data_IF_219319800195
#
_entry.id   IF_219319800195
#
_cell.length_a   1.000
_cell.length_b   1.000
_cell.length_c   1.000
_cell.angle_alpha   90.00
_cell.angle_beta   90.00
_cell.angle_gamma   90.00
#
_symmetry.space_group_name_H-M   'P 1'
#
loop_
_entity.id
_entity.type
_entity.pdbx_description
1 polymer ?
#
# COMPACT_ATOMS: atom_id res chain seq x y z
N UNK A 1 10.51 16.10 -27.51
CA UNK A 1 10.64 15.27 -26.04
C UNK A 1 9.02 15.08 -25.47
N UNK A 2 7.73 14.62 -26.14
CA UNK A 2 6.85 14.69 -25.71
C UNK A 2 6.08 13.60 -25.83
N UNK A 3 6.02 12.64 -25.06
CA UNK A 3 5.25 11.10 -25.18
C UNK A 3 4.47 11.25 -24.50
N UNK A 4 3.07 11.71 -25.53
CA UNK A 4 1.58 11.13 -25.20
C UNK A 4 1.30 9.62 -25.44
N UNK A 5 2.17 8.80 -24.68
CA UNK A 5 1.54 7.85 -24.43
C UNK A 5 0.44 7.59 -24.23
N UNK A 6 -0.86 7.31 -24.48
CA UNK A 6 -2.38 6.63 -24.49
C UNK A 6 -2.58 6.40 -23.15
N UNK A 7 -2.70 7.19 -22.45
CA UNK A 7 -3.28 6.85 -20.10
C UNK A 7 -3.78 5.63 -20.36
N UNK A 8 -4.96 5.27 -21.17
CA UNK A 8 -5.96 3.89 -20.89
C UNK A 8 -5.27 2.67 -21.30
N UNK A 9 -3.84 2.41 -21.58
CA UNK A 9 -3.50 1.23 -21.94
C UNK A 9 -2.70 1.35 -21.20
N UNK A 10 -2.03 2.48 -20.79
CA UNK A 10 -0.91 2.25 -19.41
C UNK A 10 -1.15 1.91 -18.33
N UNK A 11 -2.83 2.65 -17.66
CA UNK A 11 -3.61 1.48 -16.61
C UNK A 11 -3.68 0.32 -16.39
N UNK A 12 -4.02 -0.39 -17.79
CA UNK A 12 -4.46 -2.10 -17.89
C UNK A 12 -2.90 -2.76 -17.42
N UNK A 13 -1.51 -2.28 -17.31
CA UNK A 13 -0.53 -3.01 -16.47
C UNK A 13 -0.51 -2.58 -15.29
N UNK A 14 -0.97 -1.83 -14.82
CA UNK A 14 -1.18 -1.73 -13.16
C UNK A 14 -2.40 -2.68 -12.74
N UNK A 15 -2.52 -3.76 -13.47
CA UNK A 15 -3.91 -4.27 -13.11
C UNK A 15 -3.27 -5.92 -12.41
N UNK A 16 -2.37 -6.33 -12.90
CA UNK A 16 -1.82 -7.88 -12.98
C UNK A 16 -0.42 -7.51 -11.49
N UNK A 17 -0.58 -8.59 -10.55
CA UNK A 17 0.50 -9.18 -9.82
C UNK A 17 1.88 -8.74 -10.69
N UNK A 18 2.74 -8.31 -10.41
CA UNK A 18 4.21 -8.15 -11.20
C UNK A 18 4.66 -9.75 -11.00
N UNK A 19 5.11 -10.65 -10.30
CA UNK A 19 5.36 -11.85 -9.70
C UNK A 19 4.41 -12.86 -10.86
N UNK A 20 5.44 -12.99 -11.99
CA UNK A 20 4.82 -14.11 -13.19
C UNK A 20 4.86 -15.18 -13.29
N UNK A 21 4.59 -15.97 -12.17
CA UNK A 21 3.36 -17.21 -11.18
C UNK A 21 2.77 -16.31 -10.32
N UNK A 22 1.75 -16.12 -10.70
CA UNK A 22 0.37 -15.33 -9.91
C UNK A 22 -0.55 -15.03 -11.14
N UNK A 23 -1.23 -15.78 -10.42
CA UNK A 23 -2.83 -15.28 -12.21
C UNK A 23 -3.81 -14.17 -11.11
N UNK A 24 -3.23 -13.11 -10.37
CA UNK A 24 -4.14 -12.39 -9.69
C UNK A 24 -3.54 -11.17 -10.74
N UNK A 25 -5.00 -10.59 -10.71
CA UNK A 25 -5.16 -9.29 -12.26
C UNK A 25 -6.15 -8.35 -11.85
N UNK A 26 -6.50 -8.39 -10.85
CA UNK A 26 -7.68 -7.64 -10.60
C UNK A 26 -7.31 -6.26 -9.51
N UNK A 27 -6.07 -5.62 -9.70
CA UNK A 27 -5.94 -4.73 -9.20
C UNK A 27 -6.82 -3.57 -9.49
N UNK A 28 -7.74 -2.53 -8.80
CA UNK A 28 -7.80 -1.54 -9.11
C UNK A 28 -6.87 -0.25 -8.99
N UNK A 29 -6.07 -0.51 -7.97
CA UNK A 29 -4.82 0.54 -7.83
C UNK A 29 -3.95 0.19 -7.60
N UNK A 30 -2.57 0.83 -7.44
CA UNK A 30 -0.85 0.26 -7.11
C UNK A 30 -0.83 -0.19 -5.75
N UNK A 31 -2.01 0.73 -4.83
CA UNK A 31 -2.02 0.44 -3.23
C UNK A 31 -2.35 -0.89 -3.33
N UNK A 32 -3.23 -1.26 -3.81
CA UNK A 32 -3.97 -2.45 -3.67
C UNK A 32 -3.39 -3.57 -4.06
N UNK A 33 -2.49 -3.74 -5.10
CA UNK A 33 -1.82 -4.18 -6.21
C UNK A 33 -0.51 -4.34 -5.13
N UNK A 34 0.25 -3.23 -4.22
CA UNK A 34 1.15 -3.77 -3.14
C UNK A 34 0.71 -4.27 -1.75
N UNK A 35 -0.49 -4.27 -1.57
CA UNK A 35 -0.77 -4.73 -0.43
C UNK A 35 -1.50 -5.87 -1.06
N UNK A 36 -1.31 -6.77 -2.08
CA UNK A 36 -1.52 -8.13 -2.78
C UNK A 36 -0.73 -8.62 -2.50
N UNK A 37 0.78 -8.30 -2.96
CA UNK A 37 2.31 -8.66 -3.35
C UNK A 37 2.52 -9.14 -1.81
N UNK A 38 2.61 -7.58 -0.77
CA UNK A 38 3.23 -8.05 0.23
C UNK A 38 2.23 -9.11 1.04
N UNK A 39 0.74 -9.30 1.30
CA UNK A 39 0.51 -10.64 1.95
C UNK A 39 0.70 -12.21 0.57
N UNK A 40 0.52 -12.05 -0.17
CA UNK A 40 0.54 -13.49 -1.03
C UNK A 40 1.96 -13.64 -1.38
N UNK A 41 3.37 -12.83 -1.15
CA UNK A 41 4.53 -12.93 -2.04
C UNK A 41 5.22 -11.96 -1.42
N UNK A 42 5.60 -11.93 0.41
CA UNK A 42 6.30 -11.31 1.01
C UNK A 42 7.80 -11.63 0.82
N UNK A 43 8.21 -13.17 0.86
CA UNK A 43 9.54 -13.50 0.48
C UNK A 43 10.29 -13.04 -1.18
N UNK A 44 9.45 -13.16 -1.91
CA UNK A 44 9.46 -12.10 -3.03
C UNK A 44 9.53 -10.87 -2.66
N UNK A 45 8.81 -10.12 -2.49
CA UNK A 45 8.59 -8.97 -2.15
C UNK A 45 9.95 -8.27 -1.46
N UNK A 46 10.48 -8.88 -0.57
CA UNK A 46 11.64 -8.68 0.50
C UNK A 46 13.13 -9.34 -0.68
N UNK A 47 12.82 -9.98 -1.05
CA UNK A 47 13.90 -10.35 -2.31
C UNK A 47 14.34 -9.87 -3.42
N UNK A 48 13.12 -9.17 -3.91
CA UNK A 48 13.00 -8.17 -5.34
C UNK A 48 13.14 -6.68 -4.84
N UNK A 49 13.49 -6.03 -3.15
CA UNK A 49 13.24 -5.06 -3.17
C UNK A 49 12.33 -4.47 -3.86
N UNK A 50 10.89 -4.67 -3.50
CA UNK A 50 9.66 -4.35 -3.75
C UNK A 50 9.38 -3.35 -3.10
N UNK A 51 8.27 -1.88 -3.16
CA UNK A 51 7.96 -1.02 -2.48
C UNK A 51 7.42 -1.27 -1.43
N UNK A 52 7.72 -0.75 -0.08
CA UNK A 52 7.22 -1.36 1.04
C UNK A 52 5.34 -0.91 1.50
N UNK A 53 4.58 -2.00 1.65
CA UNK A 53 3.58 -1.44 1.97
C UNK A 53 3.27 -1.00 3.15
N UNK A 54 4.83 -0.45 4.83
CA UNK A 54 4.75 -0.65 5.31
C UNK A 54 5.07 0.92 5.76
N UNK A 55 4.93 1.65 6.69
CA UNK A 55 5.54 3.15 6.94
C UNK A 55 5.98 2.78 8.67
N UNK A 56 7.57 3.42 8.71
CA UNK A 56 7.85 4.07 9.69
C UNK A 56 6.53 5.74 9.82
N UNK A 57 6.47 6.04 11.54
CA UNK A 57 6.36 7.41 12.11
C UNK A 57 7.51 8.50 11.69
N UNK A 58 7.08 9.47 11.02
CA UNK A 58 8.16 10.62 11.13
C UNK A 58 8.31 10.96 12.74
N UNK A 59 7.49 11.17 13.31
CA UNK A 59 7.79 11.83 14.56
C UNK A 59 8.03 10.73 15.57
N UNK A 60 8.20 9.64 16.00
CA UNK A 60 8.53 8.59 16.83
C UNK A 60 8.79 7.02 16.36
N UNK A 61 9.49 6.59 16.46
CA UNK A 61 10.43 5.11 16.32
C UNK A 61 8.93 4.10 15.99
N UNK A 62 7.73 4.19 15.65
CA UNK A 62 6.74 3.44 15.69
C UNK A 62 6.69 3.17 14.10
N UNK A 63 7.08 1.72 13.70
CA UNK A 63 6.83 1.09 12.42
C UNK A 63 5.39 0.06 12.74
N UNK A 64 4.78 0.67 11.11
CA UNK A 64 3.22 0.03 11.16
C UNK A 64 3.44 -0.41 9.97
N UNK A 65 2.63 -1.57 9.62
CA UNK A 65 2.68 -2.63 8.29
C UNK A 65 1.49 -1.72 7.54
N UNK A 66 1.02 -1.07 7.46
CA UNK A 66 0.39 -0.14 6.66
C UNK A 66 0.49 1.21 7.19
N UNK A 67 0.24 2.56 6.17
CA UNK A 67 0.40 3.97 5.58
C UNK A 67 -0.69 4.67 6.37
N UNK A 68 -1.59 3.87 6.33
CA UNK A 68 -3.16 3.92 6.61
C UNK A 68 -2.74 3.71 8.17
N UNK A 69 -1.97 3.05 8.76
CA UNK A 69 -1.97 3.38 10.43
C UNK A 69 -1.19 4.42 10.50
N UNK A 70 -0.04 4.49 10.09
CA UNK A 70 0.71 6.09 10.40
C UNK A 70 0.35 6.74 10.66
N UNK A 71 -0.76 7.08 9.43
CA UNK A 71 -2.08 8.23 9.59
C UNK A 71 -2.51 8.33 10.75
N UNK A 72 -3.04 7.21 10.73
CA UNK A 72 -4.46 7.55 12.40
C UNK A 72 -3.21 7.30 13.29
N UNK A 73 -2.26 6.71 13.69
CA UNK A 73 -1.80 6.64 14.87
C UNK A 73 -0.79 8.53 15.09
N UNK A 74 -0.44 9.00 13.93
CA UNK A 74 -0.20 10.52 13.51
C UNK A 74 -1.20 11.30 14.67
N UNK A 75 -2.89 10.78 13.98
CA UNK A 75 -3.61 11.97 14.53
C UNK A 75 -4.46 11.63 15.82
N UNK A 76 -4.15 10.40 16.53
CA UNK A 76 -4.73 9.68 17.72
C UNK A 76 -3.45 10.14 19.11
N UNK A 77 -2.19 10.03 18.62
CA UNK A 77 -1.45 10.15 19.49
C UNK A 77 -0.16 11.55 19.07
N UNK A 78 -0.21 11.47 18.16
CA UNK A 78 0.45 13.21 17.77
C UNK A 78 -0.40 14.24 17.76
N UNK A 79 -1.32 13.99 17.13
CA UNK A 79 -2.50 15.14 16.86
C UNK A 79 -3.72 15.21 18.07
N UNK A 80 -3.15 14.10 19.02
CA UNK A 80 -4.29 14.40 20.26
C UNK A 80 -6.14 14.02 19.86
N UNK A 81 -6.18 13.99 18.38
CA UNK A 81 -7.28 13.76 18.36
C UNK A 81 -8.11 12.28 18.30
N UNK A 82 -8.88 12.12 19.77
CA UNK A 82 -9.47 11.04 20.46
C UNK A 82 -10.89 10.28 19.07
N UNK A 83 -10.68 9.59 18.68
CA UNK A 83 -12.23 8.74 18.17
C UNK A 83 -13.09 8.77 19.23
N UNK A 84 -14.48 9.43 18.95
CA UNK A 84 -15.83 8.63 19.24
C UNK A 84 -15.93 7.47 19.21
N UNK A 85 -15.15 5.90 19.29
CA UNK A 85 -15.47 4.66 19.59
C UNK A 85 -16.94 4.04 19.66
N UNK A 86 -18.04 4.55 19.19
CA UNK A 86 -19.45 4.10 18.95
C UNK A 86 -19.40 2.72 18.75
N UNK A 87 -19.51 1.60 19.83
CA UNK A 87 -19.03 0.11 19.72
C UNK A 87 -20.30 0.50 18.75
N UNK A 88 -20.06 -0.58 17.62
CA UNK A 88 -20.87 -1.17 16.68
C UNK A 88 -21.29 -2.83 17.54
N UNK A 89 -22.64 -2.92 17.85
CA UNK A 89 -23.10 -3.63 18.35
C UNK A 89 -23.46 -4.88 17.48
#
# INVERSE_FOLDING_TARGET
MLLNFCLRKHAATHRRCPKEDCSWADARDQKEKTRHVWYNHKTWAENTGYPPMGAQCDECSAVFARKDGVIRHKKEVHGAIKRDRKLGA
#
